data_IF_501467999057
#
_entry.id   IF_501467999057
#
_cell.length_a   1.000
_cell.length_b   1.000
_cell.length_c   1.000
_cell.angle_alpha   90.00
_cell.angle_beta   90.00
_cell.angle_gamma   90.00
#
_symmetry.space_group_name_H-M   'P 1'
#
loop_
_entity.id
_entity.type
_entity.pdbx_description
1 polymer ?
#
# COMPACT_ATOMS: atom_id res chain seq x y z
N UNK A 1 1.16 -20.19 15.17
CA UNK A 1 2.00 -19.35 14.54
C UNK A 1 1.48 -18.69 12.95
N UNK A 2 1.67 -16.87 12.99
CA UNK A 2 0.87 -16.36 11.88
C UNK A 2 2.07 -16.71 10.84
N UNK A 3 1.31 -16.84 9.79
CA UNK A 3 2.38 -16.75 8.51
C UNK A 3 1.97 -15.21 7.13
N UNK A 4 3.13 -14.95 7.33
CA UNK A 4 2.89 -13.41 6.84
C UNK A 4 3.99 -13.47 5.66
N UNK A 5 3.34 -13.16 4.26
CA UNK A 5 3.84 -13.01 3.34
C UNK A 5 4.58 -10.98 2.78
N UNK A 6 5.03 -10.56 2.68
CA UNK A 6 5.93 -9.19 2.44
C UNK A 6 5.79 -9.39 1.34
N UNK A 7 6.05 -8.27 0.33
CA UNK A 7 6.06 -8.36 -1.20
C UNK A 7 6.28 -6.40 -1.17
N UNK A 8 7.57 -6.14 -1.02
CA UNK A 8 8.14 -4.75 -1.30
C UNK A 8 8.27 -4.36 -2.82
N UNK A 9 7.87 -3.57 -3.12
CA UNK A 9 8.13 -3.29 -4.54
C UNK A 9 9.50 -2.12 -4.71
N UNK A 10 10.32 -2.90 -5.32
CA UNK A 10 11.41 -1.88 -5.80
C UNK A 10 11.11 -1.89 -7.68
N UNK A 11 11.80 -0.05 -7.68
CA UNK A 11 12.25 0.28 -8.88
C UNK A 11 13.06 1.52 -8.64
N UNK A 12 14.82 0.71 -9.34
CA UNK A 12 15.52 1.54 -9.16
C UNK A 12 15.79 2.20 -7.89
N UNK A 13 15.74 1.53 -7.02
CA UNK A 13 15.50 2.50 -5.24
C UNK A 13 16.35 1.79 -4.39
N UNK A 14 17.71 0.89 -4.34
CA UNK A 14 18.46 -0.18 -3.87
C UNK A 14 18.44 0.39 -2.35
N UNK A 15 18.94 1.70 -2.52
CA UNK A 15 19.82 2.22 -0.83
C UNK A 15 18.48 2.09 -0.05
N UNK A 16 16.97 2.25 -0.56
CA UNK A 16 15.66 2.38 0.35
C UNK A 16 15.48 1.06 0.56
N UNK A 17 15.78 -0.08 -0.56
CA UNK A 17 15.53 -1.34 -0.53
C UNK A 17 16.24 -1.78 0.57
N UNK A 18 17.81 -1.57 0.70
CA UNK A 18 18.54 -1.82 1.55
C UNK A 18 18.27 -1.17 3.23
N UNK A 19 17.18 -0.26 3.44
CA UNK A 19 16.53 -0.02 4.76
C UNK A 19 15.71 -0.23 5.08
N UNK A 20 14.71 -0.61 3.97
CA UNK A 20 13.75 -1.74 4.08
C UNK A 20 13.97 -2.93 4.76
N UNK A 21 14.63 -3.59 3.99
CA UNK A 21 14.92 -4.99 4.89
C UNK A 21 15.23 -5.23 5.70
N UNK A 22 16.45 -4.02 6.09
CA UNK A 22 17.26 -4.32 7.42
C UNK A 22 16.02 -3.51 8.61
N UNK A 23 14.66 -2.54 8.62
CA UNK A 23 13.58 -2.41 9.09
C UNK A 23 13.03 -3.67 9.12
N UNK A 24 12.74 -4.21 8.22
CA UNK A 24 11.55 -5.91 8.11
C UNK A 24 12.61 -6.95 9.20
N UNK A 25 13.44 -7.26 8.97
CA UNK A 25 15.07 -8.26 9.74
C UNK A 25 14.76 -7.98 11.40
N UNK A 26 14.93 -6.41 11.74
CA UNK A 26 14.53 -5.77 13.24
C UNK A 26 13.07 -6.13 13.67
N UNK A 27 12.08 -5.97 12.50
CA UNK A 27 10.77 -6.06 13.12
C UNK A 27 10.48 -7.47 13.20
N UNK A 28 10.66 -8.57 11.87
CA UNK A 28 10.70 -9.95 12.12
C UNK A 28 11.38 -10.82 13.41
N UNK A 29 12.79 -9.88 13.88
CA UNK A 29 13.38 -10.84 15.10
C UNK A 29 12.69 -9.99 16.50
N UNK A 30 12.22 -9.39 16.41
CA UNK A 30 11.02 -9.00 17.90
C UNK A 30 9.63 -10.13 17.50
N UNK A 31 9.42 -10.68 16.44
CA UNK A 31 8.23 -11.49 16.31
C UNK A 31 8.48 -12.80 15.77
N UNK A 32 9.99 -13.48 16.23
CA UNK A 32 10.38 -14.99 15.25
C UNK A 32 9.59 -15.64 15.85
N UNK A 33 8.82 -15.50 17.28
CA UNK A 33 8.17 -16.92 17.91
C UNK A 33 7.00 -16.70 17.68
N UNK A 34 6.49 -15.58 16.96
CA UNK A 34 4.92 -15.65 16.55
C UNK A 34 4.44 -15.64 14.97
N UNK A 35 5.50 -15.85 14.35
CA UNK A 35 5.23 -15.37 12.65
C UNK A 35 6.12 -16.54 12.37
N UNK A 36 5.76 -16.75 10.95
CA UNK A 36 6.67 -17.73 9.84
C UNK A 36 6.42 -16.42 9.01
N UNK A 37 8.03 -15.74 8.52
CA UNK A 37 7.72 -14.76 7.38
C UNK A 37 8.42 -15.02 6.71
N UNK A 38 7.71 -14.86 4.93
CA UNK A 38 8.24 -14.62 3.75
C UNK A 38 8.85 -13.42 3.12
N UNK A 39 9.44 -12.90 2.53
CA UNK A 39 10.02 -11.62 2.01
C UNK A 39 9.97 -11.84 0.19
N UNK A 40 8.94 -11.01 -0.69
CA UNK A 40 9.35 -11.63 -2.06
C UNK A 40 9.23 -10.75 -2.49
N UNK A 41 11.04 -9.68 -3.48
CA UNK A 41 11.07 -8.61 -3.67
C UNK A 41 10.12 -8.70 -4.76
N UNK A 42 9.84 -7.99 -5.39
CA UNK A 42 8.90 -7.49 -6.70
C UNK A 42 9.90 -6.14 -6.91
N UNK A 43 10.35 -7.11 -7.97
CA UNK A 43 12.03 -5.56 -8.43
C UNK A 43 11.68 -5.21 -10.02
N UNK A 44 11.22 -3.93 -10.05
CA UNK A 44 10.92 -3.71 -11.38
C UNK A 44 11.59 -2.92 -12.22
N UNK A 45 12.90 -2.61 -11.42
CA UNK A 45 14.03 -2.23 -11.66
C UNK A 45 14.63 -2.02 -13.17
N UNK A 46 14.67 -0.87 -13.74
CA UNK A 46 14.58 -0.88 -15.63
C UNK A 46 16.79 -0.57 -15.44
N UNK A 47 17.01 -0.56 -14.40
CA UNK A 47 18.93 -0.68 -14.22
C UNK A 47 18.98 -1.62 -12.47
N UNK A 48 18.73 -3.11 -13.71
CA UNK A 48 18.94 -3.94 -11.87
C UNK A 48 20.09 -4.15 -11.45
N UNK A 49 20.15 -4.07 -9.99
CA UNK A 49 21.73 -4.27 -9.55
C UNK A 49 21.70 -5.48 -8.92
N UNK A 50 22.38 -6.38 -8.51
CA UNK A 50 22.95 -7.43 -7.48
C UNK A 50 23.18 -7.15 -6.32
N UNK A 51 22.06 -7.97 -5.45
CA UNK A 51 21.53 -7.82 -4.10
C UNK A 51 22.49 -9.07 -3.12
N UNK A 52 23.32 -8.53 -2.24
CA UNK A 52 23.58 -10.17 -1.92
C UNK A 52 22.15 -10.52 -0.38
N UNK A 53 21.38 -11.04 -0.97
CA UNK A 53 20.15 -11.25 0.02
C UNK A 53 20.58 -12.06 1.49
N UNK A 54 22.04 -12.63 1.76
CA UNK A 54 22.46 -12.96 2.85
C UNK A 54 22.70 -12.42 3.94
N UNK A 55 23.11 -11.04 3.44
CA UNK A 55 23.47 -10.15 4.61
C UNK A 55 21.83 -9.64 5.58
N UNK A 56 20.71 -10.27 5.19
CA UNK A 56 19.82 -10.01 5.74
C UNK A 56 19.12 -10.96 6.96
N UNK A 57 18.79 -10.93 8.22
CA UNK A 57 18.26 -11.89 9.15
C UNK A 57 16.71 -12.39 8.89
N UNK A 58 16.55 -12.68 7.44
CA UNK A 58 15.36 -13.08 7.16
C UNK A 58 15.13 -14.54 7.06
N UNK A 59 13.99 -15.37 7.58
CA UNK A 59 14.02 -16.67 6.95
C UNK A 59 13.74 -17.41 6.13
N UNK A 60 13.31 -16.33 5.19
CA UNK A 60 12.73 -16.79 3.77
C UNK A 60 12.72 -15.47 3.10
N UNK A 61 13.21 -15.22 2.14
CA UNK A 61 13.59 -13.68 1.21
C UNK A 61 14.24 -14.34 0.00
N UNK A 62 13.33 -13.70 -0.90
CA UNK A 62 13.26 -14.05 -1.98
C UNK A 62 13.01 -12.38 -3.50
N UNK A 63 13.38 -12.98 -4.14
CA UNK A 63 13.70 -11.74 -5.43
C UNK A 63 13.18 -12.43 -6.69
N UNK A 64 11.76 -11.42 -7.17
CA UNK A 64 11.44 -11.62 -9.21
C UNK A 64 11.73 -10.32 -9.57
N UNK A 65 13.09 -10.02 -10.42
CA UNK A 65 13.02 -9.48 -11.46
C UNK A 65 11.75 -9.59 -12.60
N UNK A 66 11.54 -8.34 -12.47
CA UNK A 66 10.19 -8.04 -13.77
C UNK A 66 10.37 -6.61 -14.75
N UNK A 67 9.65 -6.96 -15.64
CA UNK A 67 9.76 -5.62 -16.37
C UNK A 67 8.78 -4.79 -15.63
N UNK A 68 9.02 -3.23 -15.84
CA UNK A 68 7.75 -2.29 -15.13
C UNK A 68 6.80 -2.24 -15.06
N UNK A 69 6.27 -3.02 -14.42
CA UNK A 69 4.57 -3.12 -14.30
C UNK A 69 3.38 -2.03 -13.30
N UNK A 70 4.86 -1.48 -12.67
CA UNK A 70 3.96 -0.46 -11.76
C UNK A 70 4.17 -0.81 -10.16
N UNK A 71 3.96 0.04 -9.61
CA UNK A 71 3.57 -0.28 -8.08
C UNK A 71 2.91 -1.80 -7.72
N UNK A 72 1.69 -1.69 -8.05
CA UNK A 72 0.53 -2.64 -7.90
C UNK A 72 0.72 -3.87 -9.02
N UNK A 73 1.03 -3.44 -10.15
CA UNK A 73 1.49 -4.64 -11.01
C UNK A 73 2.41 -5.29 -10.51
N UNK A 74 3.51 -5.09 -9.90
CA UNK A 74 5.03 -5.84 -9.84
C UNK A 74 4.56 -6.94 -8.58
N UNK A 75 3.87 -6.07 -7.66
CA UNK A 75 2.77 -6.85 -6.66
C UNK A 75 2.14 -8.06 -6.63
N UNK A 76 1.38 -7.69 -7.39
CA UNK A 76 -0.14 -8.96 -7.97
C UNK A 76 0.98 -9.75 -8.65
N UNK A 77 2.19 -9.21 -9.55
CA UNK A 77 2.50 -10.69 -10.38
C UNK A 77 3.23 -11.73 -9.27
N UNK A 78 4.11 -11.16 -8.09
CA UNK A 78 4.56 -12.01 -7.23
C UNK A 78 3.34 -12.74 -6.69
N UNK A 79 2.20 -11.71 -6.11
CA UNK A 79 0.93 -12.61 -5.40
C UNK A 79 0.15 -13.80 -6.35
N UNK A 80 0.15 -13.36 -7.75
CA UNK A 80 -0.34 -14.17 -8.52
C UNK A 80 0.26 -15.49 -9.09
N UNK A 81 1.70 -15.31 -9.27
CA UNK A 81 2.03 -16.48 -10.27
C UNK A 81 3.25 -16.79 -8.80
N UNK A 82 3.49 -16.35 -8.04
CA UNK A 82 5.10 -16.95 -7.35
C UNK A 82 4.51 -18.02 -6.18
N UNK A 83 3.29 -17.51 -5.52
CA UNK A 83 2.95 -17.92 -3.87
C UNK A 83 1.38 -18.58 -3.80
N UNK A 84 1.14 -19.34 -2.68
CA UNK A 84 -0.30 -19.89 -3.40
C UNK A 84 -0.15 -18.94 -1.45
N UNK A 85 -1.22 -17.76 -2.19
CA UNK A 85 -1.55 -16.74 -1.57
C UNK A 85 -2.53 -16.68 -0.07
N UNK A 86 -3.40 -18.15 -0.49
CA UNK A 86 -4.51 -18.95 0.73
C UNK A 86 -3.67 -19.20 1.64
N UNK A 87 -2.25 -19.33 1.95
CA UNK A 87 -1.14 -20.10 2.61
C UNK A 87 -0.79 -19.20 3.73
N UNK A 88 -0.91 -17.85 3.79
CA UNK A 88 -1.11 -16.61 4.45
C UNK A 88 -1.80 -16.15 5.02
N UNK A 89 -1.80 -15.97 6.65
CA UNK A 89 -2.62 -15.23 7.42
C UNK A 89 -2.24 -13.33 7.02
N UNK A 90 -1.48 -13.08 6.45
CA UNK A 90 -1.60 -11.91 6.41
C UNK A 90 -0.84 -11.28 5.11
N UNK A 91 -0.77 -10.79 4.09
CA UNK A 91 0.17 -10.18 2.73
C UNK A 91 0.29 -8.77 3.28
N UNK A 92 1.13 -8.40 3.28
CA UNK A 92 1.85 -7.10 3.08
C UNK A 92 2.28 -6.37 1.99
N UNK A 93 1.74 -5.80 1.29
CA UNK A 93 2.30 -5.23 -0.01
C UNK A 93 2.91 -3.70 0.73
N UNK A 94 4.09 -3.17 -0.43
CA UNK A 94 4.37 -1.92 0.39
C UNK A 94 5.73 -1.39 -0.72
N UNK A 95 5.72 -0.21 -0.81
CA UNK A 95 7.05 0.91 -1.33
C UNK A 95 8.15 0.24 -0.55
N UNK A 96 8.94 0.56 -0.94
CA UNK A 96 10.23 0.43 -0.35
C UNK A 96 10.70 1.39 0.09
N UNK A 97 10.18 2.96 0.26
CA UNK A 97 10.09 4.18 0.60
C UNK A 97 9.69 4.41 2.32
N UNK A 98 8.97 2.76 2.80
CA UNK A 98 8.43 2.74 3.56
C UNK A 98 9.48 1.95 4.74
N UNK A 99 9.53 2.29 6.14
CA UNK A 99 10.66 1.65 6.89
C UNK A 99 9.47 0.80 8.28
N UNK A 100 9.86 0.03 8.76
CA UNK A 100 9.05 -0.73 9.93
C UNK A 100 9.47 -0.51 11.14
N UNK A 101 8.82 -0.01 12.09
CA UNK A 101 8.76 0.10 13.52
C UNK A 101 9.42 -1.73 14.00
N UNK A 102 10.17 -1.89 14.92
CA UNK A 102 10.87 -2.90 15.18
C UNK A 102 9.49 -3.74 15.94
N UNK A 103 8.18 -2.86 16.44
CA UNK A 103 7.38 -3.72 17.14
C UNK A 103 5.98 -4.10 15.92
N UNK A 104 6.58 -3.66 15.05
CA UNK A 104 5.31 -3.50 13.81
C UNK A 104 4.72 -4.93 13.50
N UNK A 105 5.40 -5.98 13.29
CA UNK A 105 5.41 -7.09 13.10
C UNK A 105 4.52 -8.13 14.24
N UNK A 106 5.43 -8.03 15.17
CA UNK A 106 4.56 -8.43 16.93
C UNK A 106 3.22 -7.89 16.49
N UNK A 107 2.82 -6.41 16.87
CA UNK A 107 2.09 -5.81 16.62
C UNK A 107 0.72 -6.47 16.08
N UNK A 108 1.51 -6.91 15.12
CA UNK A 108 0.31 -7.63 13.89
C UNK A 108 -0.07 -8.76 14.05
N UNK A 109 0.93 -9.75 14.80
CA UNK A 109 0.67 -10.97 15.21
C UNK A 109 -0.10 -11.18 16.49
N UNK A 110 -0.51 -10.07 17.35
CA UNK A 110 -1.31 -9.63 18.28
C UNK A 110 -2.30 -9.45 18.02
N UNK A 111 -2.73 -8.79 16.91
CA UNK A 111 -3.71 -7.95 16.65
C UNK A 111 -4.81 -8.91 16.73
N UNK A 112 -5.66 -8.81 17.50
CA UNK A 112 -7.21 -9.85 17.48
C UNK A 112 -8.23 -8.73 16.06
N UNK A 113 -8.35 -9.42 15.31
CA UNK A 113 -9.29 -8.73 14.37
C UNK A 113 -10.83 -9.77 14.31
N UNK A 114 -11.80 -9.06 13.83
CA UNK A 114 -12.60 -9.25 13.59
C UNK A 114 -12.48 -10.63 12.48
N UNK A 115 -12.76 -11.41 11.56
CA UNK A 115 -13.19 -12.32 10.43
C UNK A 115 -13.64 -11.60 9.43
N UNK A 116 -14.09 -10.56 9.30
CA UNK A 116 -14.55 -9.74 8.57
C UNK A 116 -13.78 -8.04 7.92
N UNK A 117 -12.97 -8.70 9.09
CA UNK A 117 -11.59 -7.60 8.31
C UNK A 117 -10.70 -8.12 6.81
N UNK A 118 -10.84 -7.02 6.22
CA UNK A 118 -9.95 -7.56 4.63
C UNK A 118 -9.01 -6.75 4.81
N UNK A 119 -8.94 -5.98 4.70
CA UNK A 119 -7.62 -4.62 4.68
C UNK A 119 -7.87 -3.73 6.33
N UNK A 120 -6.05 -4.12 6.85
CA UNK A 120 -5.61 -3.30 7.79
C UNK A 120 -4.94 -2.36 7.32
N UNK A 121 -4.81 -0.79 7.90
CA UNK A 121 -4.17 0.54 7.04
C UNK A 121 -3.22 0.97 8.25
N UNK A 122 -1.99 0.63 8.17
CA UNK A 122 -1.36 0.97 9.70
C UNK A 122 -0.66 2.41 9.58
N UNK A 123 -0.91 2.83 10.86
CA UNK A 123 -0.20 4.29 11.31
C UNK A 123 1.07 4.65 10.46
N UNK A 124 1.24 5.76 9.92
CA UNK A 124 2.33 5.81 9.15
C UNK A 124 3.22 7.39 9.29
N UNK A 125 4.01 7.58 10.23
CA UNK A 125 5.19 8.68 10.17
C UNK A 125 5.53 8.98 8.68
N UNK A 126 6.05 10.68 8.71
CA UNK A 126 6.64 11.00 7.35
C UNK A 126 7.81 11.81 8.15
N UNK A 127 8.56 11.36 7.52
CA UNK A 127 10.29 11.74 7.95
C UNK A 127 10.41 13.28 7.14
N UNK A 128 9.86 13.59 6.27
CA UNK A 128 9.56 14.85 5.59
C UNK A 128 8.96 15.46 6.45
N UNK A 129 8.04 15.37 6.86
CA UNK A 129 6.56 16.35 7.24
C UNK A 129 6.62 16.17 8.99
N UNK A 130 7.38 15.63 9.27
CA UNK A 130 8.19 15.42 10.52
C UNK A 130 6.59 15.29 11.44
N UNK A 131 5.63 14.31 11.33
CA UNK A 131 4.29 13.94 11.99
C UNK A 131 3.73 12.64 10.78
N UNK A 132 2.53 12.46 11.46
CA UNK A 132 1.94 11.54 11.46
C UNK A 132 1.55 11.61 9.83
N UNK A 133 1.21 10.88 8.71
CA UNK A 133 0.25 11.12 7.62
C UNK A 133 -0.86 10.32 7.56
N UNK A 134 -2.02 11.53 7.12
CA UNK A 134 -3.36 10.99 7.13
C UNK A 134 -3.83 11.21 5.95
N UNK A 135 -3.93 10.21 5.10
CA UNK A 135 -4.59 9.87 3.74
C UNK A 135 -5.94 8.85 3.77
N UNK A 136 -6.48 8.45 4.79
CA UNK A 136 -7.54 7.34 5.18
C UNK A 136 -8.63 8.38 4.52
N UNK A 137 -9.77 7.46 4.03
CA UNK A 137 -10.73 8.38 4.03
C UNK A 137 -11.75 7.26 4.52
N UNK A 138 -12.90 7.99 5.38
CA UNK A 138 -13.32 7.40 5.74
C UNK A 138 -14.77 6.50 5.44
N UNK A 139 -15.46 7.86 4.11
CA UNK A 139 -16.30 7.44 3.50
C UNK A 139 -16.16 7.33 2.39
N UNK A 140 -17.11 6.42 1.23
CA UNK A 140 -16.99 6.06 -0.03
C UNK A 140 -16.84 7.36 -1.01
N UNK A 141 -16.19 7.46 -1.90
CA UNK A 141 -16.20 8.89 -2.73
C UNK A 141 -17.72 8.75 -3.46
N UNK A 142 -18.29 9.64 -3.71
CA UNK A 142 -19.46 9.77 -3.89
C UNK A 142 -19.10 9.94 -6.02
N UNK A 143 -19.92 9.58 -6.39
CA UNK A 143 -20.31 9.50 -8.09
C UNK A 143 -19.40 10.66 -8.49
N UNK A 144 -20.09 11.85 -8.18
CA UNK A 144 -20.56 12.97 -8.93
C UNK A 144 -18.24 13.69 -8.55
N UNK A 145 -17.82 13.51 -7.66
CA UNK A 145 -16.87 13.89 -6.99
C UNK A 145 -15.52 13.33 -7.91
N UNK A 146 -15.70 11.34 -8.10
CA UNK A 146 -15.33 11.07 -8.69
C UNK A 146 -14.81 11.80 -10.18
N UNK A 147 -16.18 12.10 -10.89
CA UNK A 147 -16.27 12.71 -12.27
C UNK A 147 -15.73 13.82 -11.89
N UNK A 148 -15.90 14.62 -10.97
CA UNK A 148 -14.99 15.85 -10.94
C UNK A 148 -13.59 15.61 -10.57
N UNK A 149 -12.91 14.66 -10.05
CA UNK A 149 -11.41 14.41 -10.09
C UNK A 149 -11.06 14.29 -11.52
N UNK A 150 -11.79 13.20 -11.95
CA UNK A 150 -11.40 12.80 -13.84
C UNK A 150 -11.40 14.34 -14.49
N UNK A 151 -12.06 15.00 -14.31
CA UNK A 151 -12.35 16.23 -14.80
C UNK A 151 -11.00 17.50 -14.60
N UNK A 152 -10.90 17.43 -13.81
CA UNK A 152 -9.61 18.10 -13.13
C UNK A 152 -8.38 17.34 -13.38
N UNK A 153 -8.20 16.21 -13.60
CA UNK A 153 -6.97 15.56 -14.16
C UNK A 153 -6.89 15.41 -15.32
N UNK A 154 -7.94 15.72 -16.40
CA UNK A 154 -7.42 16.35 -17.42
C UNK A 154 -7.48 18.12 -17.83
N UNK A 155 -7.01 18.43 -16.79
CA UNK A 155 -6.77 19.81 -17.14
C UNK A 155 -5.57 20.26 -15.99
N UNK A 156 -4.27 19.78 -16.02
CA UNK A 156 -3.13 19.92 -14.86
C UNK A 156 -3.12 21.36 -14.33
N UNK A 157 -3.26 21.99 -15.56
CA UNK A 157 -3.20 23.49 -14.86
C UNK A 157 -3.83 23.89 -13.98
N UNK A 158 -5.06 23.38 -13.54
CA UNK A 158 -6.47 23.81 -12.82
C UNK A 158 -5.67 22.96 -11.71
N UNK A 159 -5.49 21.84 -11.91
CA UNK A 159 -5.14 20.82 -10.90
C UNK A 159 -3.77 21.08 -10.21
N UNK A 160 -3.22 22.06 -10.68
CA UNK A 160 -1.69 22.61 -10.08
C UNK A 160 -2.16 23.32 -9.21
N UNK A 161 -3.53 23.96 -9.58
CA UNK A 161 -3.16 25.44 -8.13
C UNK A 161 -4.18 25.01 -7.47
N UNK A 162 -5.14 23.86 -7.59
CA UNK A 162 -5.82 22.72 -6.39
C UNK A 162 -5.07 22.40 -5.52
N UNK A 163 -3.82 21.96 -5.89
CA UNK A 163 -2.65 21.29 -4.94
C UNK A 163 -2.55 21.92 -3.67
N UNK A 164 -1.92 23.32 -4.44
CA UNK A 164 -1.53 24.21 -3.65
C UNK A 164 -2.40 24.86 -2.42
N UNK A 165 -3.79 24.65 -3.03
CA UNK A 165 -4.27 25.14 -1.72
C UNK A 165 -4.75 23.91 -0.68
N UNK A 166 -4.76 22.58 -1.38
CA UNK A 166 -4.87 21.57 -0.38
C UNK A 166 -3.90 21.39 0.43
N UNK A 167 -2.69 21.53 -0.02
CA UNK A 167 -1.46 21.46 1.44
C UNK A 167 -1.66 22.16 2.36
N UNK A 168 -2.70 23.64 1.95
CA UNK A 168 -2.68 24.43 3.41
C UNK A 168 -3.57 24.28 4.15
N UNK A 169 -4.72 22.87 4.11
CA UNK A 169 -5.68 22.30 4.73
C UNK A 169 -5.02 21.22 5.65
N UNK A 170 -3.88 20.61 5.17
CA UNK A 170 -3.20 19.18 6.12
C UNK A 170 -3.23 19.62 7.75
N UNK A 171 -2.66 20.91 7.84
CA UNK A 171 -2.01 21.48 8.92
C UNK A 171 -3.02 21.13 10.29
N UNK A 172 -4.07 21.35 10.01
CA UNK A 172 -5.40 21.19 11.05
C UNK A 172 -5.86 19.34 11.72
N UNK A 173 -5.21 18.95 11.46
CA UNK A 173 -6.02 17.63 11.89
C UNK A 173 -5.30 17.26 13.49
N UNK A 174 -6.05 17.13 14.15
CA UNK A 174 -5.78 16.83 15.39
C UNK A 174 -4.98 15.44 15.68
N UNK A 175 -3.85 15.43 16.65
CA UNK A 175 -2.78 14.36 16.57
C UNK A 175 -3.65 13.43 17.25
N UNK A 176 -5.05 13.29 17.89
CA UNK A 176 -5.58 12.38 19.18
C UNK A 176 -6.27 11.03 18.03
N UNK A 177 -6.51 11.78 16.75
CA UNK A 177 -7.49 10.95 15.37
C UNK A 177 -6.64 9.52 14.87
N UNK A 178 -4.92 10.26 15.30
CA UNK A 178 -4.06 8.84 14.73
C UNK A 178 -4.26 7.78 15.60
N UNK A 179 -3.79 8.23 16.93
CA UNK A 179 -4.10 6.68 17.92
C UNK A 179 -5.38 5.84 18.06
N UNK A 180 -5.96 6.03 17.53
CA UNK A 180 -7.64 5.57 17.75
C UNK A 180 -7.92 4.31 16.07
N UNK A 181 -7.85 3.14 16.63
CA UNK A 181 -8.58 2.05 15.87
C UNK A 181 -9.51 2.43 15.50
N UNK A 182 -10.08 2.39 14.12
CA UNK A 182 -11.40 2.88 13.47
C UNK A 182 -11.34 2.00 12.45
N UNK A 183 -12.59 1.86 11.91
CA UNK A 183 -12.97 1.44 10.85
C UNK A 183 -13.13 2.70 9.90
N UNK A 184 -12.53 2.31 8.49
CA UNK A 184 -12.71 3.27 7.57
C UNK A 184 -13.16 2.91 5.87
N UNK A 185 -13.30 3.62 4.87
CA UNK A 185 -13.94 3.08 3.68
C UNK A 185 -12.19 2.70 2.72
N UNK A 186 -11.16 3.37 3.34
CA UNK A 186 -9.94 3.63 2.35
C UNK A 186 -9.01 3.79 2.57
N UNK A 187 -7.95 3.14 3.11
CA UNK A 187 -6.82 3.46 3.57
C UNK A 187 -5.73 4.02 2.78
N UNK A 188 -4.38 3.97 2.67
CA UNK A 188 -3.17 4.57 1.78
C UNK A 188 -3.30 3.65 0.93
N UNK A 189 -2.18 3.39 -0.66
CA UNK A 189 -1.97 2.60 -1.47
C UNK A 189 -0.36 2.11 -0.89
N UNK A 190 0.61 3.60 -0.33
CA UNK A 190 2.15 2.95 0.22
C UNK A 190 2.40 1.86 0.84
N UNK A 191 1.04 0.99 1.73
CA UNK A 191 1.55 0.15 2.56
C UNK A 191 -0.56 -0.33 2.55
N UNK A 192 -0.50 -1.95 2.14
CA UNK A 192 -1.77 -2.76 2.40
C UNK A 192 -0.97 -3.61 3.04
N UNK A 193 -2.50 -4.27 4.44
CA UNK A 193 -1.95 -5.35 4.72
C UNK A 193 -3.19 -6.06 4.66
N UNK A 194 -3.63 -7.02 3.40
CA UNK A 194 -4.19 -8.05 3.33
C UNK A 194 -4.85 -8.67 4.44
N UNK A 195 -5.64 -9.15 4.59
CA UNK A 195 -6.09 -10.43 5.52
C UNK A 195 -6.53 -11.49 4.46
N UNK A 196 -5.86 -13.20 5.64
CA UNK A 196 -6.33 -13.89 4.78
C UNK A 196 -8.11 -14.18 4.39
N UNK A 197 -8.81 -13.37 5.36
CA UNK A 197 -10.24 -12.97 4.73
C UNK A 197 -10.59 -12.66 3.09
N UNK A 198 -9.68 -11.29 2.98
CA UNK A 198 -9.43 -10.94 1.50
C UNK A 198 -9.34 -12.25 0.18
N UNK A 199 -8.11 -12.73 1.06
CA UNK A 199 -7.80 -13.84 -0.32
C UNK A 199 -8.51 -15.43 -0.44
N UNK A 200 -9.53 -15.65 0.25
CA UNK A 200 -10.60 -16.53 0.48
C UNK A 200 -11.49 -16.12 -0.29
N UNK A 201 -11.82 -14.59 -0.96
CA UNK A 201 -12.98 -14.36 -1.96
C UNK A 201 -11.70 -13.56 -2.74
N UNK A 202 -10.65 -13.57 -3.11
CA UNK A 202 -10.01 -12.94 -4.29
C UNK A 202 -8.39 -13.76 -4.13
N UNK A 203 -8.35 -14.99 -4.98
CA UNK A 203 -7.34 -15.37 -4.86
C UNK A 203 -6.33 -15.05 -6.39
N UNK A 204 -6.95 -14.44 -6.99
CA UNK A 204 -6.29 -13.52 -8.31
C UNK A 204 -6.69 -11.94 -8.00
N UNK A 205 -5.67 -11.59 -8.26
CA UNK A 205 -6.13 -10.05 -8.74
C UNK A 205 -5.78 -8.95 -9.79
N UNK A 206 -6.38 -8.84 -10.78
CA UNK A 206 -6.00 -8.26 -11.81
C UNK A 206 -6.39 -6.29 -11.45
N UNK A 207 -5.07 -5.79 -12.20
CA UNK A 207 -5.42 -4.24 -12.06
C UNK A 207 -4.89 -4.06 -12.94
N UNK A 208 -5.12 -3.27 -14.40
CA UNK A 208 -4.52 -3.36 -15.51
C UNK A 208 -4.04 -1.54 -16.06
N UNK A 209 -3.85 -0.95 -14.43
CA UNK A 209 -3.35 0.60 -14.16
C UNK A 209 -1.95 0.25 -13.95
N UNK A 210 -0.91 1.41 -14.86
CA UNK A 210 0.89 1.20 -14.02
C UNK A 210 0.30 1.73 -12.91
N UNK A 211 -0.16 2.69 -12.69
CA UNK A 211 -0.02 3.91 -11.17
C UNK A 211 -1.50 4.40 -10.62
N UNK A 212 -1.00 4.93 -9.55
CA UNK A 212 -2.22 4.94 -8.96
C UNK A 212 -3.83 3.84 -9.07
N UNK A 213 -4.74 4.46 -7.88
CA UNK A 213 -5.65 3.61 -7.87
C UNK A 213 -6.02 2.67 -7.18
N UNK A 214 -5.19 2.70 -7.03
CA UNK A 214 -5.09 0.95 -6.06
C UNK A 214 -5.66 0.88 -4.82
N UNK A 215 -5.69 1.80 -4.11
CA UNK A 215 -6.32 1.96 -2.42
C UNK A 215 -7.75 1.87 -2.94
N UNK A 216 -8.27 3.07 -4.08
CA UNK A 216 -9.60 2.17 -4.11
C UNK A 216 -10.38 1.18 -5.06
N UNK A 217 -9.08 0.87 -5.66
CA UNK A 217 -9.47 -0.57 -6.12
C UNK A 217 -10.11 -1.73 -4.86
N UNK A 218 -8.62 -1.84 -4.55
CA UNK A 218 -8.78 -2.52 -3.26
C UNK A 218 -10.49 -2.77 -2.05
N UNK A 219 -10.46 -0.80 -2.14
CA UNK A 219 -11.26 -0.60 -0.90
C UNK A 219 -13.07 -1.00 -1.48
N UNK A 220 -12.90 -1.17 -2.73
CA UNK A 220 -14.30 -1.30 -3.39
C UNK A 220 -14.19 -2.74 -3.73
N UNK A 221 -13.19 -3.52 -3.48
CA UNK A 221 -13.33 -4.80 -3.60
C UNK A 221 -13.70 -5.48 -2.20
N UNK A 222 -13.04 -5.07 -1.31
CA UNK A 222 -13.38 -5.22 0.10
C UNK A 222 -15.04 -4.87 0.40
N UNK A 223 -15.31 -3.88 0.12
CA UNK A 223 -16.39 -3.19 -0.45
C UNK A 223 -17.83 -4.42 -0.63
N UNK A 224 -17.48 -4.96 -2.16
CA UNK A 224 -18.15 -5.71 -2.64
C UNK A 224 -18.40 -7.13 -1.78
N UNK A 225 -16.96 -8.10 -1.03
CA UNK A 225 -16.74 -8.85 -0.31
C UNK A 225 -17.44 -8.73 0.73
N UNK A 226 -18.35 -7.28 1.35
CA UNK A 226 -18.50 -7.14 2.62
C UNK A 226 -17.70 -7.44 3.61
N UNK A 227 -16.75 -6.78 3.27
CA UNK A 227 -15.11 -7.33 4.21
C UNK A 227 -14.86 -5.55 4.29
N UNK A 228 -14.30 -5.58 5.67
CA UNK A 228 -14.23 -4.05 6.53
C UNK A 228 -12.91 -3.65 5.92
N UNK A 229 -12.40 -2.29 6.25
CA UNK A 229 -11.35 -1.58 5.84
C UNK A 229 -10.92 -1.44 7.37
N UNK A 230 -9.98 -1.31 8.58
CA UNK A 230 -9.60 -1.22 9.29
C UNK A 230 -8.10 0.11 9.53
N UNK A 231 -8.70 1.05 10.31
CA UNK A 231 -7.04 1.43 10.62
C UNK A 231 -7.05 1.06 11.76
N UNK A 232 -5.20 0.45 12.01
CA UNK A 232 -5.00 0.48 13.14
C UNK A 232 -3.24 0.67 13.29
N UNK A 233 -3.60 1.74 14.42
CA UNK A 233 -2.16 2.47 14.57
C UNK A 233 -1.23 2.17 15.58
N UNK A 234 -1.78 0.62 15.88
CA UNK A 234 -0.36 -0.25 17.13
C UNK A 234 0.32 -0.46 15.91
N UNK A 235 0.42 -0.74 14.74
CA UNK A 235 1.16 -0.72 13.50
C UNK A 235 1.79 0.11 12.97
N UNK A 236 2.96 0.68 13.13
CA UNK A 236 3.28 1.80 12.43
C UNK A 236 4.73 1.41 11.57
N UNK A 237 4.64 2.01 10.60
CA UNK A 237 5.92 2.16 9.47
C UNK A 237 6.27 3.96 9.56
N UNK A 238 7.54 4.07 9.26
CA UNK A 238 8.19 5.29 8.23
C UNK A 238 8.43 5.50 7.21
N UNK A 239 7.39 6.45 6.70
CA UNK A 239 8.03 7.20 5.17
C UNK A 239 9.12 8.16 5.11
N UNK A 240 9.75 7.67 4.51
CA UNK A 240 10.84 8.57 4.20
C UNK A 240 11.34 9.19 3.48
N UNK A 241 10.25 9.32 2.15
CA UNK A 241 10.11 10.45 1.78
C UNK A 241 9.25 9.62 -0.19
N UNK A 242 9.06 10.29 -1.00
CA UNK A 242 8.37 10.46 -2.26
C UNK A 242 10.17 10.39 -3.12
N UNK A 243 10.18 8.33 -2.93
CA UNK A 243 11.44 8.76 -3.95
C UNK A 243 11.14 8.25 -5.70
N UNK A 244 10.15 7.38 -5.77
CA UNK A 244 9.82 7.20 -7.63
C UNK A 244 9.24 7.77 -7.85
N UNK A 245 8.18 9.00 -7.30
CA UNK A 245 7.43 9.62 -8.20
C UNK A 245 7.85 11.18 -8.56
N UNK A 246 8.79 11.47 -7.49
CA UNK A 246 9.17 12.83 -7.42
C UNK A 246 10.03 13.33 -8.62
N UNK A 247 10.26 12.47 -9.49
CA UNK A 247 10.77 12.81 -10.98
C UNK A 247 9.95 12.92 -12.35
N UNK A 248 8.68 12.39 -11.54
CA UNK A 248 7.26 12.08 -13.27
C UNK A 248 6.85 13.61 -13.38
N UNK A 249 7.10 14.03 -14.49
CA UNK A 249 6.31 15.37 -15.36
C UNK A 249 4.83 15.43 -14.79
N UNK A 250 4.64 16.21 -14.05
CA UNK A 250 3.39 16.82 -13.96
C UNK A 250 1.79 16.25 -15.04
N UNK A 251 2.08 16.52 -15.91
CA UNK A 251 1.38 16.09 -16.84
C UNK A 251 1.13 14.36 -16.96
N UNK A 252 2.40 13.96 -16.73
CA UNK A 252 2.35 12.27 -16.83
C UNK A 252 1.37 11.88 -15.68
N UNK A 253 1.63 12.41 -14.28
CA UNK A 253 0.88 12.14 -12.98
C UNK A 253 -0.49 12.43 -13.43
N UNK A 254 -0.97 13.59 -14.36
CA UNK A 254 -2.47 13.55 -13.81
C UNK A 254 -2.79 13.23 -15.13
N UNK A 255 -2.17 12.31 -16.20
CA UNK A 255 -2.61 11.18 -16.87
C UNK A 255 -2.62 9.73 -16.56
N UNK A 256 -1.94 9.24 -15.75
CA UNK A 256 -2.15 8.54 -14.72
C UNK A 256 -3.34 8.60 -13.95
N UNK A 257 -3.69 9.26 -13.05
CA UNK A 257 -4.34 9.57 -12.37
C UNK A 257 -5.70 9.36 -12.68
N UNK A 258 -6.10 10.22 -14.42
CA UNK A 258 -7.13 10.26 -14.72
C UNK A 258 -7.50 8.91 -15.47
N UNK A 259 -6.57 7.74 -15.86
CA UNK A 259 -6.88 6.60 -16.25
C UNK A 259 -7.24 5.56 -15.18
N UNK A 260 -6.47 5.94 -14.13
CA UNK A 260 -7.10 5.21 -12.72
C UNK A 260 -8.39 5.30 -12.54
N UNK A 261 -8.74 6.99 -12.63
CA UNK A 261 -9.89 7.21 -11.82
C UNK A 261 -11.09 6.39 -12.65
N UNK A 262 -10.87 6.97 -14.12
CA UNK A 262 -11.77 6.46 -15.56
C UNK A 262 -12.01 4.55 -15.19
N UNK A 263 -11.13 4.35 -14.76
CA UNK A 263 -11.02 2.31 -15.29
C UNK A 263 -12.02 2.34 -13.58
N UNK A 264 -11.78 2.91 -12.32
CA UNK A 264 -12.22 2.61 -10.88
C UNK A 264 -13.69 3.14 -11.78
N UNK A 265 -13.93 4.13 -11.95
CA UNK A 265 -15.52 4.82 -12.43
C UNK A 265 -16.16 3.98 -12.99
N UNK A 266 -15.51 3.51 -14.34
CA UNK A 266 -16.41 2.00 -15.23
C UNK A 266 -16.95 1.21 -14.49
N UNK A 267 -15.64 0.32 -13.93
CA UNK A 267 -15.28 -0.84 -12.65
C UNK A 267 -16.95 -0.85 -11.66
N UNK A 268 -16.72 0.32 -10.83
CA UNK A 268 -17.90 0.32 -10.05
C UNK A 268 -18.58 1.61 -9.34
N UNK A 269 -18.66 2.27 -10.12
CA UNK A 269 -19.19 3.44 -10.06
C UNK A 269 -20.49 3.71 -10.94
N UNK A 270 -20.80 2.85 -11.94
CA UNK A 270 -21.52 3.12 -12.73
C UNK A 270 -22.52 2.02 -13.03
N UNK A 271 -23.03 1.07 -12.42
CA UNK A 271 -23.48 0.14 -11.91
C UNK A 271 -24.49 0.47 -11.03
N UNK A 272 -25.94 0.52 -11.66
CA UNK A 272 -26.91 0.99 -10.28
C UNK A 272 -27.00 -0.01 -9.51
N UNK A 273 -27.17 0.38 -8.51
CA UNK A 273 -27.57 -0.50 -7.45
C UNK A 273 -29.05 -0.38 -7.93
#
# INVERSE_FOLDING_TARGET
MKKILIVPVNYNSYDYLDSYLKSVSEAWNMAKDECELTVYIADNSTKPEDIDLSQYNLPDLRIKRLDNLGYFGGALHVINNCVEVKDYDYVIISNVDMTFYNTALKALCDLKVSPDVGWISPYRYSERHKGPIWVEKTDRIPKWKMKLLMWLFKHPHIHKIQKKRAAKRYRDIATADFLVSKEIYCGCGSCFILSKAFFNVYTNLEYPIFLYGEEIFIAELATIAHLKVRYEPSIKLTNIGEVSTGTVDSKRICQYNYEALNYLYNRFFTQSK
#
